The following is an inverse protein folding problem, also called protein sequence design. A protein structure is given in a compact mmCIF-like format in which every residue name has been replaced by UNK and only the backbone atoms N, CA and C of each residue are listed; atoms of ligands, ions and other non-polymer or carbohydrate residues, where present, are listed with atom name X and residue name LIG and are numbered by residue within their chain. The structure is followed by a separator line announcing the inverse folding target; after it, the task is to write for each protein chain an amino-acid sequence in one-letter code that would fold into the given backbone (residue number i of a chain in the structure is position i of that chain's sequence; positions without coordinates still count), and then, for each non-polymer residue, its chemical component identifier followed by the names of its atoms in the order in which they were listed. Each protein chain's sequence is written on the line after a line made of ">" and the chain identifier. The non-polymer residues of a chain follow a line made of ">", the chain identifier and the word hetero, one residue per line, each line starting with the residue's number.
data_IF_127242188750
#
_entry.id   IF_127242188750
#
_cell.length_a   1.000
_cell.length_b   1.000
_cell.length_c   1.000
_cell.angle_alpha   90.00
_cell.angle_beta   90.00
_cell.angle_gamma   90.00
#
_symmetry.space_group_name_H-M   'P 1'
#
loop_
_entity.id
_entity.type
_entity.pdbx_description
1 polymer ?
#
# COMPACT_ATOMS: atom_id res chain seq x y z
N UNK A 1 36.19 -16.00 -42.27
CA UNK A 1 36.10 -16.27 -41.15
C UNK A 1 35.09 -15.40 -40.34
N UNK A 2 33.93 -15.72 -39.59
CA UNK A 2 32.75 -15.51 -39.01
C UNK A 2 33.00 -15.79 -37.74
N UNK A 3 33.51 -14.57 -36.91
CA UNK A 3 33.66 -14.35 -35.42
C UNK A 3 31.93 -14.70 -34.80
N UNK A 4 31.36 -15.72 -34.05
CA UNK A 4 30.53 -15.25 -33.49
C UNK A 4 30.76 -15.75 -32.10
N UNK A 5 30.47 -13.98 -31.30
CA UNK A 5 30.43 -14.09 -29.12
C UNK A 5 29.51 -14.61 -29.28
N UNK A 6 29.14 -15.29 -28.00
CA UNK A 6 28.33 -16.39 -27.70
C UNK A 6 28.08 -14.90 -25.99
N UNK A 7 26.98 -14.45 -26.23
CA UNK A 7 27.00 -14.04 -24.90
C UNK A 7 26.63 -14.22 -23.08
N UNK A 8 27.76 -13.69 -22.65
CA UNK A 8 27.34 -14.09 -21.18
C UNK A 8 25.87 -14.75 -20.88
N UNK A 9 26.17 -15.97 -19.97
CA UNK A 9 24.73 -16.55 -19.32
C UNK A 9 24.98 -15.16 -18.42
N UNK A 10 23.56 -14.68 -18.24
CA UNK A 10 22.74 -14.01 -17.29
C UNK A 10 22.65 -14.45 -16.14
N UNK A 11 22.82 -14.04 -15.05
CA UNK A 11 22.44 -14.39 -14.01
C UNK A 11 21.08 -15.06 -14.05
N UNK A 12 20.76 -16.32 -13.07
CA UNK A 12 18.98 -16.25 -13.15
C UNK A 12 18.35 -15.20 -12.11
N UNK A 13 17.34 -14.89 -12.93
CA UNK A 13 16.63 -13.38 -12.81
C UNK A 13 16.22 -13.38 -11.18
N UNK A 14 15.75 -14.46 -10.20
CA UNK A 14 15.80 -14.75 -8.93
C UNK A 14 16.92 -13.67 -8.16
N UNK A 15 18.72 -14.07 -8.22
CA UNK A 15 19.58 -13.74 -7.97
C UNK A 15 19.58 -12.12 -8.47
N UNK A 16 19.18 -11.29 -9.43
CA UNK A 16 19.38 -10.25 -9.50
C UNK A 16 17.96 -9.66 -8.96
N UNK A 17 16.63 -10.14 -8.60
CA UNK A 17 15.67 -9.58 -7.68
C UNK A 17 16.27 -9.42 -6.43
N UNK A 18 17.30 -10.11 -5.63
CA UNK A 18 17.38 -10.48 -4.52
C UNK A 18 18.99 -9.61 -4.46
N UNK A 19 19.23 -9.05 -5.13
CA UNK A 19 20.55 -8.29 -5.34
C UNK A 19 19.84 -6.49 -5.32
N UNK A 20 19.05 -6.48 -5.79
CA UNK A 20 18.54 -5.38 -6.39
C UNK A 20 17.15 -5.32 -5.54
N UNK A 21 17.19 -3.95 -4.95
CA UNK A 21 16.42 -3.14 -3.92
C UNK A 21 15.28 -2.76 -4.11
N UNK A 22 14.69 -3.73 -4.55
CA UNK A 22 13.06 -3.17 -5.46
C UNK A 22 12.17 -3.95 -4.52
N UNK A 23 11.03 -3.19 -4.67
CA UNK A 23 9.84 -3.37 -3.90
C UNK A 23 9.32 -5.36 -4.87
N UNK A 24 9.12 -6.27 -4.05
CA UNK A 24 8.07 -7.53 -4.25
C UNK A 24 6.76 -6.60 -5.14
N UNK A 25 6.08 -7.80 -5.06
CA UNK A 25 4.43 -7.49 -5.90
C UNK A 25 3.53 -6.66 -4.23
N UNK A 26 3.54 -7.36 -3.37
CA UNK A 26 3.02 -7.58 -1.71
C UNK A 26 3.68 -5.86 -1.40
N UNK A 27 4.65 -5.75 -1.37
CA UNK A 27 5.30 -4.62 -0.73
C UNK A 27 4.74 -3.23 -1.96
N UNK A 28 4.40 -3.35 -3.32
CA UNK A 28 3.58 -2.58 -4.07
C UNK A 28 2.43 -2.36 -3.54
N UNK A 29 2.02 -3.42 -3.50
CA UNK A 29 0.69 -3.04 -2.87
C UNK A 29 0.08 -2.30 -1.76
N UNK A 30 1.19 -2.49 -0.48
CA UNK A 30 0.78 -2.38 1.03
C UNK A 30 1.62 -0.57 0.40
N UNK A 31 2.21 -0.24 -0.16
CA UNK A 31 2.89 1.21 -0.33
C UNK A 31 1.55 1.56 -1.05
N UNK A 32 0.75 1.49 -2.10
CA UNK A 32 0.04 1.72 -2.10
C UNK A 32 -1.18 2.13 -1.50
N UNK A 33 -1.79 1.12 -0.80
CA UNK A 33 -2.76 1.52 0.32
C UNK A 33 -2.35 2.34 1.21
N UNK A 34 -1.07 2.64 1.60
CA UNK A 34 -0.60 3.42 2.65
C UNK A 34 -0.85 4.82 1.76
N UNK A 35 -0.20 5.10 0.19
CA UNK A 35 -0.45 6.22 -0.13
C UNK A 35 -1.65 6.89 0.03
N UNK A 36 -3.17 5.80 -0.58
CA UNK A 36 -4.05 6.44 -0.85
C UNK A 36 -5.13 6.34 0.46
N UNK A 37 -4.70 5.50 1.55
CA UNK A 37 -5.10 5.76 2.93
C UNK A 37 -4.89 6.88 3.31
N UNK A 38 -3.66 7.74 3.24
CA UNK A 38 -2.87 9.33 3.25
C UNK A 38 -3.83 10.16 2.70
N UNK A 39 -3.74 9.92 1.45
CA UNK A 39 -5.05 10.82 0.49
C UNK A 39 -6.19 11.22 1.08
N UNK A 40 -6.88 10.36 1.75
CA UNK A 40 -8.07 10.04 1.96
C UNK A 40 -8.45 9.68 2.93
N UNK A 41 -7.58 10.18 4.24
CA UNK A 41 -7.58 10.47 5.80
C UNK A 41 -8.35 11.27 6.29
N UNK A 42 -8.97 12.33 5.40
CA UNK A 42 -9.62 13.84 6.07
C UNK A 42 -11.50 12.82 5.13
N UNK A 43 -11.43 12.22 4.19
CA UNK A 43 -12.60 11.80 4.07
C UNK A 43 -12.65 10.41 5.11
N UNK A 44 -12.01 9.34 5.53
CA UNK A 44 -12.26 8.87 6.72
C UNK A 44 -12.67 9.69 8.37
N UNK A 45 -11.96 10.22 8.57
CA UNK A 45 -12.33 11.51 9.45
C UNK A 45 -13.39 12.07 9.89
N UNK A 46 -14.47 12.41 8.11
CA UNK A 46 -15.76 12.98 8.43
C UNK A 46 -16.71 12.04 8.24
N UNK A 47 -16.53 10.51 8.11
CA UNK A 47 -17.48 9.81 8.49
C UNK A 47 -18.09 9.83 9.94
N UNK A 48 -18.68 11.00 10.23
CA UNK A 48 -19.68 11.24 11.25
C UNK A 48 -20.25 9.32 11.55
N UNK A 49 -20.28 8.73 12.94
CA UNK A 49 -21.33 7.48 13.25
C UNK A 49 -22.65 7.77 13.41
N UNK A 50 -23.29 8.89 12.69
CA UNK A 50 -25.18 8.80 12.43
C UNK A 50 -24.65 8.75 10.74
N UNK A 51 -25.61 8.00 10.39
CA UNK A 51 -25.56 8.28 8.83
C UNK A 51 -26.70 9.02 8.71
N UNK A 52 -26.98 9.50 7.73
CA UNK A 52 -28.02 10.47 7.20
C UNK A 52 -29.41 9.85 7.41
N UNK A 53 -29.61 8.06 7.03
CA UNK A 53 -30.62 7.15 7.36
C UNK A 53 -31.01 6.92 8.53
N UNK A 54 -29.79 6.79 9.75
CA UNK A 54 -30.35 6.76 10.72
C UNK A 54 -31.04 7.98 11.52
N UNK A 55 -30.83 9.16 11.18
CA UNK A 55 -31.35 10.29 11.44
C UNK A 55 -32.94 10.43 10.36
N UNK A 56 -32.86 10.19 9.57
CA UNK A 56 -33.99 10.14 8.33
C UNK A 56 -34.45 8.95 7.99
N UNK A 57 -35.39 8.42 8.32
CA UNK A 57 -35.41 6.87 8.66
C UNK A 57 -36.20 6.59 7.15
N UNK A 58 -36.28 7.34 5.91
CA UNK A 58 -36.98 7.13 4.83
C UNK A 58 -35.87 7.48 3.70
N UNK A 59 -34.90 7.86 4.02
CA UNK A 59 -33.20 8.20 3.21
C UNK A 59 -33.29 6.75 2.74
N UNK A 60 -33.63 6.28 1.35
CA UNK A 60 -32.85 4.56 0.39
C UNK A 60 -31.30 5.14 1.18
N UNK A 61 -30.56 4.14 1.49
CA UNK A 61 -29.23 4.18 1.29
C UNK A 61 -28.66 3.06 0.16
N UNK A 62 -28.13 4.75 -0.56
CA UNK A 62 -27.51 4.37 -1.91
C UNK A 62 -26.27 2.86 -2.09
N UNK A 63 -26.20 1.92 -1.96
CA UNK A 63 -25.45 0.64 -2.50
C UNK A 63 -24.76 0.77 -3.73
N UNK A 64 -23.90 2.02 -2.92
CA UNK A 64 -22.23 1.43 -4.15
C UNK A 64 -21.40 0.61 -4.40
N UNK A 65 -22.11 -0.39 -5.55
CA UNK A 65 -21.30 -1.78 -5.06
C UNK A 65 -19.93 -1.89 -5.36
N UNK A 66 -19.14 -1.57 -4.38
CA UNK A 66 -17.81 -1.66 -4.03
C UNK A 66 -16.94 -2.94 -4.54
N UNK A 67 -16.00 -2.22 -5.61
CA UNK A 67 -14.90 -3.10 -6.21
C UNK A 67 -14.33 -4.11 -5.29
N UNK A 68 -13.56 -5.13 -6.07
CA UNK A 68 -13.21 -6.08 -4.92
C UNK A 68 -12.04 -5.49 -4.43
N UNK A 69 -10.87 -4.74 -4.84
CA UNK A 69 -9.86 -4.02 -4.86
C UNK A 69 -10.47 -2.90 -3.69
N UNK A 70 -11.43 -1.99 -3.89
CA UNK A 70 -12.13 -0.92 -2.54
C UNK A 70 -12.57 -1.85 -1.33
N UNK A 71 -13.16 -3.34 -1.46
CA UNK A 71 -12.89 -4.29 -0.48
C UNK A 71 -11.38 -4.61 0.43
N UNK A 72 -10.80 -5.05 -0.21
CA UNK A 72 -9.51 -5.86 0.56
C UNK A 72 -8.99 -4.35 1.14
N UNK A 73 -8.81 -3.21 0.37
CA UNK A 73 -7.99 -1.75 0.67
C UNK A 73 -8.88 -1.17 2.16
N UNK A 74 -10.26 -1.31 2.10
CA UNK A 74 -10.75 -0.78 3.07
C UNK A 74 -10.52 -1.98 4.51
N UNK A 75 -10.49 -3.05 4.05
CA UNK A 75 -10.37 -4.02 5.27
C UNK A 75 -8.78 -3.79 5.95
N UNK A 76 -7.69 -3.98 5.25
CA UNK A 76 -5.85 -3.67 4.82
C UNK A 76 -5.70 -2.67 5.21
N UNK A 77 -6.37 -1.76 4.69
CA UNK A 77 -5.51 -0.29 4.84
C UNK A 77 -5.51 0.13 6.14
N UNK A 78 -5.92 -0.10 7.22
CA UNK A 78 -6.36 0.47 8.51
C UNK A 78 -4.85 -0.13 9.18
N UNK A 79 -5.32 -1.71 8.73
CA UNK A 79 -4.17 -2.69 9.56
C UNK A 79 -2.45 -1.93 8.83
N UNK A 80 -2.09 -1.64 7.99
CA UNK A 80 -1.40 -1.35 7.46
C UNK A 80 -1.01 -0.01 7.72
N UNK A 81 -1.49 0.63 7.86
CA UNK A 81 -1.74 1.98 8.34
C UNK A 81 -1.42 2.51 10.20
N UNK A 82 -1.53 1.19 11.23
CA UNK A 82 -1.39 1.38 12.46
C UNK A 82 -0.19 0.12 12.60
N UNK A 83 0.44 -0.26 11.40
CA UNK A 83 2.20 -0.92 11.81
C UNK A 83 2.89 0.19 11.49
N UNK A 84 2.40 1.76 11.03
CA UNK A 84 3.85 2.60 11.21
C UNK A 84 3.82 3.08 12.39
N UNK A 85 5.07 3.44 12.31
CA UNK A 85 5.60 4.47 13.62
C UNK A 85 4.59 5.91 13.73
N UNK A 86 4.96 6.16 14.49
CA UNK A 86 4.16 7.68 14.65
C UNK A 86 4.63 8.42 14.11
N UNK A 87 5.93 9.15 13.89
CA UNK A 87 6.41 9.74 12.74
C UNK A 87 6.25 10.01 11.48
N UNK A 88 6.51 8.90 11.01
CA UNK A 88 5.31 8.43 9.55
C UNK A 88 3.75 9.44 9.82
N UNK A 89 2.95 8.81 10.56
CA UNK A 89 1.87 8.74 10.76
C UNK A 89 1.47 10.32 11.40
N UNK A 90 2.42 11.25 11.25
CA UNK A 90 2.30 13.12 11.71
C UNK A 90 2.74 13.87 10.31
N UNK A 91 3.40 13.09 9.15
CA UNK A 91 3.95 13.45 8.18
C UNK A 91 2.45 14.76 7.42
N UNK A 92 2.77 16.07 7.22
CA UNK A 92 1.84 16.75 6.64
C UNK A 92 1.71 16.89 5.26
N UNK A 93 2.73 16.65 4.89
CA UNK A 93 2.95 16.98 3.41
C UNK A 93 3.26 15.87 2.56
N UNK A 94 2.35 15.56 1.69
CA UNK A 94 2.26 13.74 0.82
C UNK A 94 3.75 13.62 0.42
N UNK A 95 4.08 14.51 -0.52
CA UNK A 95 5.66 14.22 -1.10
C UNK A 95 6.74 13.81 -0.51
N UNK A 96 6.80 14.30 1.36
CA UNK A 96 7.17 14.09 2.23
C UNK A 96 6.96 12.81 2.48
N UNK A 97 5.71 12.30 3.18
CA UNK A 97 5.26 11.15 3.14
C UNK A 97 5.55 10.45 2.56
N UNK A 98 5.42 9.99 1.43
CA UNK A 98 5.67 9.03 -0.26
C UNK A 98 7.01 8.91 0.29
N UNK A 99 7.95 9.93 0.28
CA UNK A 99 9.28 9.32 0.60
C UNK A 99 9.91 8.91 1.36
N UNK A 100 9.29 9.15 2.36
CA UNK A 100 9.70 8.87 3.94
C UNK A 100 9.11 7.34 4.34
N UNK A 101 8.35 6.96 3.64
CA UNK A 101 7.37 4.99 3.40
C UNK A 101 8.31 4.48 2.45
N UNK A 102 8.34 5.25 1.60
CA UNK A 102 9.66 4.16 0.45
C UNK A 102 10.54 4.04 1.26
N UNK A 103 11.22 4.92 1.48
CA UNK A 103 12.94 4.50 2.43
C UNK A 103 12.15 3.30 3.72
N UNK A 104 11.52 3.67 4.58
CA UNK A 104 10.64 3.09 5.49
C UNK A 104 10.85 1.23 5.17
N UNK A 105 9.60 1.41 3.87
CA UNK A 105 9.59 0.28 3.26
C UNK A 105 10.58 -0.45 3.19
N UNK A 106 11.96 0.35 2.18
CA UNK A 106 12.71 -0.53 1.47
C UNK A 106 13.97 -1.30 3.07
N UNK A 107 13.89 -0.42 4.06
CA UNK A 107 14.59 -0.76 5.05
C UNK A 107 14.24 -1.72 6.13
N UNK A 108 13.00 -1.96 5.66
CA UNK A 108 12.45 -2.86 6.46
C UNK A 108 11.53 -4.12 5.83
N UNK A 109 12.61 -4.26 4.64
CA UNK A 109 12.00 -5.16 3.71
C UNK A 109 11.71 -6.64 4.35
N UNK A 110 12.81 -7.10 5.43
CA UNK A 110 13.01 -8.60 5.89
C UNK A 110 12.09 -8.80 7.09
N UNK A 111 12.06 -7.55 8.10
CA UNK A 111 11.22 -7.59 8.86
C UNK A 111 9.60 -7.14 8.67
N UNK A 112 9.46 -6.55 7.93
CA UNK A 112 7.87 -6.31 7.39
C UNK A 112 7.40 -7.97 6.53
N UNK A 113 7.28 -9.18 7.57
CA UNK A 113 7.27 -10.05 7.26
C UNK A 113 5.60 -9.88 7.41
N UNK A 114 5.11 -9.28 6.42
CA UNK A 114 3.24 -9.58 7.00
C UNK A 114 2.88 -11.20 6.88
N UNK A 115 3.05 -11.76 7.63
CA UNK A 115 2.89 -13.26 7.54
C UNK A 115 1.04 -13.61 8.00
N UNK A 116 0.39 -12.65 7.98
CA UNK A 116 -0.90 -12.46 8.73
C UNK A 116 -1.88 -12.42 7.21
N UNK A 117 -1.37 -11.81 5.93
CA UNK A 117 -1.68 -12.31 4.85
C UNK A 117 -1.92 -13.19 3.61
N UNK A 118 -1.15 -14.43 4.41
CA UNK A 118 -1.71 -15.60 3.46
C UNK A 118 -2.93 -16.55 3.88
#
# INVERSE_FOLDING_TARGET
>A
LKIIYRKRKLFSTELLYHETHIFRIKHIYVYQCLLKMYSKQESFKKLSTASRATTYFNLGVHFFKKTLTQRTFLYHGPNFLNILPADLKCIKKFNEYKNKIKNFMIKNQEKLNFKKFD
#
